data_IF_346472035758
#
_entry.id   IF_346472035758
#
_cell.length_a   1.000
_cell.length_b   1.000
_cell.length_c   1.000
_cell.angle_alpha   90.00
_cell.angle_beta   90.00
_cell.angle_gamma   90.00
#
_symmetry.space_group_name_H-M   'P 1'
#
loop_
_entity.id
_entity.type
_entity.pdbx_description
1 polymer ?
#
# COMPACT_ATOMS: atom_id res chain seq x y z
N UNK A 1 14.33 -19.99 7.70
CA UNK A 1 13.39 -20.00 7.08
C UNK A 1 13.61 -20.05 5.05
N UNK A 2 12.90 -20.36 4.78
CA UNK A 2 13.12 -21.14 3.39
C UNK A 2 12.59 -19.47 2.71
N UNK A 3 13.39 -19.09 1.53
CA UNK A 3 12.84 -18.04 0.30
C UNK A 3 11.55 -18.22 0.06
N UNK A 4 10.77 -19.68 -0.38
CA UNK A 4 9.29 -19.48 -0.73
C UNK A 4 8.70 -19.41 0.30
N UNK A 5 8.93 -19.31 1.99
CA UNK A 5 8.12 -19.23 2.72
C UNK A 5 8.12 -17.65 3.25
N UNK A 6 9.36 -16.87 3.08
CA UNK A 6 9.45 -15.79 2.75
C UNK A 6 8.85 -14.87 2.11
N UNK A 7 8.84 -15.50 0.66
CA UNK A 7 7.92 -14.60 -0.21
C UNK A 7 6.19 -14.34 -0.57
N UNK A 8 6.12 -15.39 0.20
CA UNK A 8 4.40 -15.77 0.82
C UNK A 8 3.88 -14.85 1.83
N UNK A 9 4.57 -15.27 3.06
CA UNK A 9 4.41 -14.33 4.43
C UNK A 9 4.51 -12.70 3.83
N UNK A 10 5.91 -12.85 2.73
CA UNK A 10 5.83 -11.06 2.78
C UNK A 10 4.70 -10.32 1.82
N UNK A 11 3.87 -11.16 1.00
CA UNK A 11 2.74 -10.90 0.68
C UNK A 11 3.62 -10.22 -0.80
N UNK A 12 4.69 -10.52 -1.58
CA UNK A 12 5.66 -9.58 -2.31
C UNK A 12 5.04 -9.29 -3.33
N UNK A 13 3.78 -9.84 -4.03
CA UNK A 13 2.87 -10.07 -5.00
C UNK A 13 2.34 -8.03 -5.22
N UNK A 14 1.96 -7.90 -4.11
CA UNK A 14 1.86 -6.56 -3.89
C UNK A 14 2.95 -5.24 -3.76
N UNK A 15 3.99 -5.58 -3.57
CA UNK A 15 5.09 -4.62 -3.52
C UNK A 15 5.19 -3.57 -4.82
N UNK A 16 4.74 -4.09 -5.78
CA UNK A 16 4.73 -2.86 -6.80
C UNK A 16 3.41 -1.52 -6.63
N UNK A 17 2.69 -1.90 -5.75
CA UNK A 17 2.11 -0.62 -4.83
C UNK A 17 2.67 -0.08 -3.74
N UNK A 18 3.50 -0.24 -3.50
CA UNK A 18 4.91 0.41 -2.74
C UNK A 18 5.35 1.02 -3.46
N UNK A 19 5.88 0.40 -3.99
CA UNK A 19 7.06 1.15 -5.38
C UNK A 19 5.96 2.36 -5.90
N UNK A 20 4.79 2.02 -6.80
CA UNK A 20 4.24 3.27 -7.04
C UNK A 20 3.77 3.95 -5.89
N UNK A 21 3.58 4.01 -4.75
CA UNK A 21 3.31 5.31 -3.65
C UNK A 21 4.49 5.61 -3.35
N UNK A 22 5.42 5.23 -3.53
CA UNK A 22 7.16 6.04 -3.62
C UNK A 22 6.95 6.73 -4.22
N UNK A 23 7.14 6.77 -5.78
CA UNK A 23 6.70 7.72 -6.65
C UNK A 23 6.17 8.58 -6.56
N UNK A 24 4.67 8.12 -6.20
CA UNK A 24 3.61 9.61 -5.89
C UNK A 24 4.47 10.01 -5.12
N UNK A 25 4.21 9.84 -3.72
CA UNK A 25 5.22 10.57 -3.06
C UNK A 25 5.84 12.14 -3.49
N UNK A 26 7.12 10.86 -3.70
CA UNK A 26 8.31 11.75 -4.20
C UNK A 26 7.84 13.16 -5.33
N UNK A 27 6.94 12.39 -6.40
CA UNK A 27 6.44 13.62 -7.91
C UNK A 27 5.45 14.65 -6.94
N UNK A 28 4.38 14.31 -6.20
CA UNK A 28 3.70 15.41 -5.75
C UNK A 28 4.75 16.16 -4.69
N UNK A 29 6.15 16.12 -4.12
CA UNK A 29 6.26 16.86 -3.60
C UNK A 29 7.38 17.52 -4.21
N UNK A 30 7.18 17.60 -5.70
CA UNK A 30 8.25 18.33 -6.37
C UNK A 30 9.41 17.51 -6.30
N UNK A 31 10.16 16.78 -5.84
CA UNK A 31 11.14 15.95 -5.88
C UNK A 31 11.68 15.06 -7.15
N UNK A 32 12.68 15.48 -7.54
CA UNK A 32 13.25 14.97 -8.95
C UNK A 32 13.33 13.48 -8.79
N UNK A 33 12.76 13.09 -9.88
CA UNK A 33 12.59 10.79 -9.92
C UNK A 33 14.18 11.07 -10.72
N UNK A 34 15.10 11.46 -10.80
CA UNK A 34 16.31 10.57 -11.13
C UNK A 34 17.47 10.38 -10.36
N UNK A 35 17.28 10.66 -9.19
CA UNK A 35 18.00 10.55 -8.05
C UNK A 35 17.62 9.16 -7.43
N UNK A 36 19.49 7.71 -7.34
CA UNK A 36 19.65 6.96 -7.25
C UNK A 36 19.17 7.01 -5.54
N UNK A 37 18.79 7.62 -4.83
CA UNK A 37 17.97 7.81 -3.43
C UNK A 37 16.87 7.31 -3.68
N UNK A 38 16.14 7.07 -4.81
CA UNK A 38 14.81 6.89 -5.09
C UNK A 38 14.91 4.71 -5.02
N UNK A 39 16.27 4.24 -5.11
CA UNK A 39 16.22 2.83 -4.72
C UNK A 39 16.26 2.79 -3.71
N UNK A 40 17.13 3.47 -2.63
CA UNK A 40 17.19 3.10 -1.21
C UNK A 40 15.93 3.61 -0.66
N UNK A 41 15.00 4.57 -1.07
CA UNK A 41 13.92 4.69 -0.76
C UNK A 41 12.73 3.49 -0.80
N UNK A 42 12.74 3.32 -2.39
CA UNK A 42 12.03 1.67 -2.76
C UNK A 42 12.64 0.61 -1.58
N UNK A 43 13.60 0.69 -1.21
CA UNK A 43 14.08 -0.73 -0.46
C UNK A 43 13.91 -0.61 0.79
N UNK A 44 13.84 0.68 1.13
CA UNK A 44 13.56 0.83 2.55
C UNK A 44 11.57 0.64 2.83
N UNK A 45 11.32 1.32 2.23
CA UNK A 45 9.53 1.30 2.66
C UNK A 45 9.29 -0.48 1.77
N UNK A 46 9.55 -1.10 1.06
CA UNK A 46 9.56 -2.47 0.74
C UNK A 46 9.86 -3.40 2.03
N UNK A 47 10.77 -2.79 3.02
CA UNK A 47 11.44 -3.75 4.11
C UNK A 47 9.88 -3.38 4.76
N UNK A 48 10.21 -2.01 5.62
CA UNK A 48 8.81 -1.52 5.93
C UNK A 48 7.13 -2.65 5.65
N UNK A 49 7.30 -2.80 4.22
CA UNK A 49 5.91 -3.64 3.81
C UNK A 49 6.19 -4.82 4.58
N UNK A 50 7.11 -5.46 4.07
CA UNK A 50 7.53 -7.09 4.14
C UNK A 50 7.26 -7.02 5.39
N UNK A 51 8.03 -6.52 6.66
CA UNK A 51 7.87 -6.37 7.76
C UNK A 51 6.60 -6.03 8.48
N UNK A 52 5.78 -5.33 8.03
CA UNK A 52 4.34 -5.40 8.38
C UNK A 52 3.66 -6.44 8.17
N UNK A 53 3.85 -7.20 6.77
CA UNK A 53 3.13 -8.59 6.59
C UNK A 53 3.89 -9.73 7.53
N UNK A 54 5.14 -9.61 7.98
CA UNK A 54 5.26 -10.97 8.61
C UNK A 54 4.51 -10.62 10.20
N UNK A 55 4.84 -9.18 10.90
CA UNK A 55 3.65 -9.21 12.00
C UNK A 55 2.53 -9.22 11.87
N UNK A 56 1.92 -9.12 10.26
CA UNK A 56 0.29 -10.09 10.50
C UNK A 56 0.20 -11.12 10.88
N UNK A 57 1.04 -11.86 9.96
CA UNK A 57 0.74 -13.79 10.42
C UNK A 57 1.01 -13.62 11.08
N UNK A 58 2.40 -13.16 12.33
CA UNK A 58 2.88 -13.74 13.40
C UNK A 58 1.77 -13.42 15.11
N UNK A 59 1.15 -12.25 14.62
CA UNK A 59 -0.43 -11.27 15.56
C UNK A 59 -1.16 -12.35 15.11
N UNK A 60 -1.46 -12.89 14.03
CA UNK A 60 -2.58 -13.81 13.58
C UNK A 60 -2.63 -15.58 13.71
N UNK A 61 -1.03 -15.34 14.07
CA UNK A 61 -1.02 -17.17 14.10
C UNK A 61 -1.72 -17.99 14.76
N UNK A 62 -2.86 -17.66 16.49
CA UNK A 62 -3.28 -18.43 17.07
C UNK A 62 -5.09 -18.76 16.22
N UNK A 63 -5.08 -17.73 15.27
CA UNK A 63 -6.51 -17.56 15.15
C UNK A 63 -6.21 -18.24 13.89
N UNK A 64 -5.11 -18.14 12.85
CA UNK A 64 -5.30 -19.46 11.80
C UNK A 64 -4.58 -20.39 12.09
N UNK A 65 -4.17 -21.00 13.24
CA UNK A 65 -4.10 -22.47 13.39
C UNK A 65 -5.41 -23.01 14.02
N UNK A 66 -6.52 -22.53 13.75
CA UNK A 66 -8.26 -22.51 14.29
C UNK A 66 -8.61 -22.42 12.39
N UNK A 67 -8.46 -21.37 11.78
CA UNK A 67 -9.14 -21.34 10.50
C UNK A 67 -8.29 -21.71 9.45
N UNK A 68 -7.32 -21.68 9.57
CA UNK A 68 -5.89 -22.01 8.29
C UNK A 68 -5.10 -22.72 8.88
N UNK A 69 -4.74 -23.90 9.09
CA UNK A 69 -3.73 -24.46 10.27
C UNK A 69 -2.81 -24.65 9.08
N UNK A 70 -2.74 -24.78 7.70
CA UNK A 70 -1.91 -24.78 6.28
C UNK A 70 -0.72 -23.82 6.37
N UNK A 71 -0.64 -22.60 6.95
CA UNK A 71 -0.13 -21.75 7.13
C UNK A 71 1.09 -21.42 7.65
N UNK A 72 2.12 -21.13 7.47
CA UNK A 72 3.76 -21.35 7.93
C UNK A 72 3.76 -21.61 9.44
N UNK A 73 3.28 -20.33 10.14
CA UNK A 73 3.18 -20.46 11.55
C UNK A 73 2.09 -21.65 11.97
N UNK A 74 1.07 -21.16 11.98
CA UNK A 74 0.17 -22.87 12.85
C UNK A 74 1.08 -24.39 12.27
N UNK A 75 1.40 -24.66 10.89
CA UNK A 75 1.74 -25.97 10.32
C UNK A 75 3.51 -25.94 10.84
N UNK A 76 4.08 -25.23 11.88
CA UNK A 76 5.11 -25.53 12.14
C UNK A 76 6.31 -25.10 10.95
N UNK A 77 6.42 -24.68 10.43
CA UNK A 77 7.31 -24.25 8.96
C UNK A 77 8.57 -23.18 9.42
N UNK A 78 7.82 -22.22 10.41
CA UNK A 78 8.86 -21.35 10.90
C UNK A 78 8.08 -20.91 12.06
N UNK A 79 8.96 -20.83 13.09
CA UNK A 79 8.21 -20.35 14.67
C UNK A 79 8.02 -18.75 14.81
N UNK A 80 6.79 -18.48 15.05
CA UNK A 80 6.15 -17.38 15.42
C UNK A 80 7.18 -16.36 16.26
N UNK A 81 8.15 -16.80 16.86
CA UNK A 81 9.44 -16.30 17.40
C UNK A 81 10.56 -15.38 16.41
N UNK A 82 10.45 -16.17 15.29
CA UNK A 82 12.02 -15.81 14.87
C UNK A 82 10.94 -15.10 12.96
N UNK A 83 9.51 -15.00 13.06
CA UNK A 83 8.63 -14.34 12.27
C UNK A 83 8.84 -13.06 12.70
N UNK A 84 8.32 -12.48 13.96
CA UNK A 84 8.43 -11.63 14.91
C UNK A 84 10.13 -11.06 15.20
N UNK A 85 11.18 -11.37 15.24
CA UNK A 85 12.81 -10.72 14.91
C UNK A 85 12.63 -10.31 13.64
N UNK A 86 12.49 -10.88 12.35
CA UNK A 86 12.91 -11.02 10.97
C UNK A 86 11.75 -10.00 11.00
N UNK A 87 10.54 -9.31 11.03
CA UNK A 87 9.89 -8.14 11.17
C UNK A 87 10.22 -7.04 11.64
N UNK A 88 10.82 -7.31 12.56
CA UNK A 88 11.03 -6.18 13.55
C UNK A 88 12.76 -5.73 12.84
N UNK A 89 13.06 -6.78 12.90
CA UNK A 89 14.53 -6.18 12.05
C UNK A 89 14.46 -5.61 10.73
N UNK A 90 13.63 -5.84 9.84
CA UNK A 90 13.15 -5.43 8.68
C UNK A 90 12.62 -3.69 9.12
N UNK A 91 11.34 -3.41 10.04
CA UNK A 91 10.98 -2.15 10.34
C UNK A 91 12.55 -1.00 10.88
N UNK A 92 13.19 -2.19 11.47
CA UNK A 92 14.79 -1.01 12.16
C UNK A 92 15.56 -0.98 10.63
N UNK A 93 15.81 -1.65 10.50
CA UNK A 93 16.46 -1.45 9.31
C UNK A 93 15.49 -0.48 7.71
N UNK A 94 14.70 -0.62 8.04
CA UNK A 94 13.87 0.76 7.41
C UNK A 94 14.39 2.00 7.53
N UNK A 95 14.32 1.80 9.09
CA UNK A 95 14.35 3.66 9.60
C UNK A 95 15.63 3.77 9.37
N UNK A 96 16.57 2.90 9.53
CA UNK A 96 18.27 3.02 9.68
C UNK A 96 18.65 3.75 7.90
N UNK A 97 18.11 3.02 6.90
CA UNK A 97 17.98 3.17 5.49
C UNK A 97 17.46 4.81 4.99
N UNK A 98 16.73 5.42 5.89
CA UNK A 98 15.58 6.51 5.33
C UNK A 98 16.91 7.39 6.47
N UNK A 99 17.40 7.17 7.19
CA UNK A 99 18.08 8.32 8.01
C UNK A 99 19.41 8.34 7.05
N UNK A 100 19.37 7.34 7.08
CA UNK A 100 21.00 7.52 5.77
C UNK A 100 20.37 8.44 4.46
N UNK A 101 19.26 8.06 3.99
CA UNK A 101 19.06 8.69 2.70
C UNK A 101 18.33 10.07 3.05
N UNK A 102 18.70 10.58 4.50
CA UNK A 102 17.88 12.09 4.45
C UNK A 102 19.37 12.41 5.13
N UNK A 103 20.30 11.92 5.80
CA UNK A 103 21.75 12.89 6.14
C UNK A 103 22.71 12.41 5.27
N UNK A 104 22.73 11.50 4.76
CA UNK A 104 24.44 11.01 4.38
C UNK A 104 24.50 11.77 2.55
N UNK A 105 23.55 12.22 2.37
CA UNK A 105 23.54 12.57 0.87
C UNK A 105 22.96 14.17 0.44
N UNK A 106 23.94 14.09 -0.85
CA UNK A 106 23.52 15.94 -1.34
C UNK A 106 21.89 16.01 -1.26
N UNK A 107 21.58 17.22 -0.79
CA UNK A 107 19.89 17.24 -0.91
C UNK A 107 19.16 16.48 -0.15
N UNK A 108 19.84 15.82 0.68
CA UNK A 108 18.99 15.16 1.89
C UNK A 108 18.35 16.09 2.83
N UNK A 109 17.03 15.41 3.68
CA UNK A 109 16.51 16.66 4.35
C UNK A 109 16.84 16.62 5.72
N UNK A 110 17.73 15.62 6.16
CA UNK A 110 18.14 15.72 7.73
C UNK A 110 16.99 14.34 8.08
N UNK A 111 16.90 14.44 9.58
CA UNK A 111 16.06 13.25 10.52
C UNK A 111 14.96 12.79 9.68
N UNK A 112 14.20 14.37 8.73
CA UNK A 112 12.68 13.82 8.93
C UNK A 112 11.92 12.70 8.25
N UNK A 113 12.96 11.77 7.28
CA UNK A 113 12.21 10.41 6.85
C UNK A 113 12.31 9.41 7.77
N UNK A 114 13.55 9.79 8.88
CA UNK A 114 13.48 8.69 9.97
C UNK A 114 12.63 8.72 10.79
N UNK A 115 11.80 9.84 11.19
CA UNK A 115 11.12 10.02 12.32
C UNK A 115 9.53 9.63 11.39
N UNK A 116 9.28 10.25 10.00
CA UNK A 116 8.42 9.46 9.61
C UNK A 116 8.19 7.69 9.52
N UNK A 117 9.46 7.42 9.44
CA UNK A 117 9.65 6.12 9.19
C UNK A 117 9.27 5.40 10.37
N UNK A 118 9.74 6.16 11.81
CA UNK A 118 8.89 5.55 13.03
C UNK A 118 7.68 5.65 13.22
N UNK A 119 7.33 6.68 13.09
CA UNK A 119 5.72 6.87 12.59
C UNK A 119 4.80 5.54 11.95
N UNK A 120 5.41 5.41 10.87
CA UNK A 120 5.31 4.60 9.89
C UNK A 120 5.15 2.98 10.99
N UNK A 121 6.38 2.72 10.89
CA UNK A 121 6.58 1.35 12.08
C UNK A 121 5.48 0.84 13.11
N UNK A 122 5.64 1.97 14.15
CA UNK A 122 4.50 2.43 14.99
C UNK A 122 3.38 2.07 14.63
N UNK A 123 2.79 3.07 13.18
CA UNK A 123 1.14 2.95 12.86
C UNK A 123 1.28 1.03 12.34
N UNK A 124 1.88 0.20 11.67
CA UNK A 124 2.10 -1.02 11.18
C UNK A 124 1.75 -1.90 12.81
N UNK A 125 2.99 -1.40 13.72
CA UNK A 125 2.27 -2.45 15.20
C UNK A 125 1.34 -2.25 15.54
N UNK A 126 0.92 -1.00 15.78
CA UNK A 126 -0.58 -0.75 16.41
C UNK A 126 -1.43 -1.55 15.49
N UNK A 127 -1.85 -1.55 14.21
CA UNK A 127 -2.86 -1.70 13.46
C UNK A 127 -2.54 -3.50 13.54
N UNK A 128 -1.44 -4.15 13.47
CA UNK A 128 -1.11 -5.72 13.75
C UNK A 128 -1.75 -6.31 15.06
N UNK A 129 -1.59 -5.63 16.08
CA UNK A 129 -1.79 -5.96 17.23
C UNK A 129 -3.20 -6.02 18.08
N UNK A 130 -3.68 -5.05 16.76
CA UNK A 130 -5.47 -4.80 17.49
C UNK A 130 -6.42 -5.05 16.45
N UNK A 131 -5.78 -5.19 15.38
CA UNK A 131 -6.79 -4.64 13.95
C UNK A 131 -7.95 -5.91 14.01
N UNK A 132 -8.41 -7.21 14.45
CA UNK A 132 -9.35 -7.81 13.99
C UNK A 132 -10.94 -7.48 14.96
N UNK A 133 -10.74 -6.94 16.14
CA UNK A 133 -11.90 -6.34 16.73
C UNK A 133 -11.74 -5.50 16.99
N UNK A 134 -11.19 -4.54 16.20
CA UNK A 134 -10.92 -2.99 16.08
C UNK A 134 -11.70 -2.22 14.66
N UNK A 135 -13.19 -1.77 15.27
CA UNK A 135 -13.96 -0.84 14.41
C UNK A 135 -12.94 -0.18 13.18
N UNK A 136 -11.82 0.84 13.93
CA UNK A 136 -11.25 1.76 13.46
C UNK A 136 -10.03 0.65 12.22
N UNK A 137 -9.80 0.01 12.18
CA UNK A 137 -8.35 -0.77 11.67
C UNK A 137 -8.44 -0.74 10.04
N UNK A 138 -9.27 -0.40 9.65
CA UNK A 138 -9.76 0.18 7.63
C UNK A 138 -8.51 1.45 7.67
N UNK A 139 -9.01 2.13 8.59
CA UNK A 139 -8.14 3.46 8.37
C UNK A 139 -7.17 3.25 9.37
N UNK A 140 -6.30 2.59 10.35
CA UNK A 140 -5.12 2.43 10.36
C UNK A 140 -4.37 1.88 9.56
N UNK A 141 -5.07 0.75 9.10
CA UNK A 141 -4.65 0.18 8.04
C UNK A 141 -3.71 0.92 6.70
N UNK A 142 -5.25 2.32 6.12
CA UNK A 142 -5.00 3.39 5.00
C UNK A 142 -3.92 4.14 5.57
N UNK A 143 -3.74 4.16 6.84
CA UNK A 143 -2.63 5.35 7.61
C UNK A 143 -1.32 4.95 7.55
N UNK A 144 -0.95 3.53 7.58
CA UNK A 144 0.32 2.69 6.86
C UNK A 144 0.60 3.32 5.47
N UNK A 145 -0.37 3.07 4.27
CA UNK A 145 -0.13 3.92 3.29
C UNK A 145 -0.03 5.38 3.25
N UNK A 146 -1.16 5.63 4.15
CA UNK A 146 -0.23 7.38 4.33
C UNK A 146 1.26 7.70 4.64
N UNK A 147 1.32 7.00 5.45
CA UNK A 147 3.01 7.06 6.10
C UNK A 147 3.76 6.63 4.92
N UNK A 148 3.41 5.99 3.87
CA UNK A 148 4.80 5.69 2.60
C UNK A 148 4.32 6.91 1.88
N UNK A 149 3.23 7.24 1.43
CA UNK A 149 3.60 8.64 1.13
C UNK A 149 4.19 9.56 1.55
N UNK A 150 4.19 10.43 2.77
CA UNK A 150 4.46 11.10 3.75
C UNK A 150 6.15 11.17 3.88
N UNK A 151 6.80 9.67 3.86
CA UNK A 151 8.11 9.16 4.23
C UNK A 151 9.03 9.27 3.03
N UNK A 152 7.93 9.08 2.09
CA UNK A 152 9.05 9.18 0.36
C UNK A 152 8.89 10.46 0.11
N UNK A 153 8.15 11.03 0.21
CA UNK A 153 7.74 12.68 -0.29
C UNK A 153 9.34 13.37 1.43
N UNK A 154 8.92 13.42 1.99
CA UNK A 154 10.54 13.76 3.23
C UNK A 154 11.38 13.34 3.12
N UNK A 155 11.61 12.44 2.09
CA UNK A 155 13.25 11.84 1.45
C UNK A 155 13.64 13.16 1.04
N UNK A 156 13.32 13.87 0.24
CA UNK A 156 13.35 15.07 -0.98
C UNK A 156 13.16 16.12 -0.44
N UNK A 157 12.00 16.43 -0.32
CA UNK A 157 11.17 17.89 0.06
C UNK A 157 11.00 17.59 1.80
N UNK A 158 11.67 18.98 2.06
CA UNK A 158 10.75 19.60 3.80
C UNK A 158 10.72 21.30 3.62
N UNK A 159 9.65 21.30 3.81
CA UNK A 159 8.14 21.63 4.40
C UNK A 159 7.63 20.57 3.20
N UNK A 160 6.67 19.49 3.42
CA UNK A 160 6.02 19.00 2.54
C UNK A 160 4.63 19.96 1.75
N UNK A 161 4.71 19.77 0.37
CA UNK A 161 3.40 20.39 -0.29
C UNK A 161 2.21 19.90 -0.02
N UNK A 162 1.18 20.72 -0.26
CA UNK A 162 -0.27 20.47 0.04
C UNK A 162 -0.42 19.56 -1.02
N UNK A 163 0.15 18.76 -2.57
CA UNK A 163 -0.55 18.27 -3.20
C UNK A 163 -0.49 16.87 -2.21
N UNK A 164 1.01 16.54 -1.80
CA UNK A 164 1.51 15.13 -1.03
C UNK A 164 0.24 14.78 -0.17
N UNK A 165 -0.40 15.77 0.53
CA UNK A 165 -1.58 15.25 1.59
C UNK A 165 -3.08 15.27 0.73
N UNK A 166 -2.84 15.89 -0.28
CA UNK A 166 -4.43 15.55 -1.20
C UNK A 166 -4.29 13.64 -1.42
N UNK A 167 -2.95 13.75 -2.05
CA UNK A 167 -2.73 12.67 -2.73
C UNK A 167 -3.10 11.13 -1.65
N UNK A 168 -2.50 11.47 -0.11
CA UNK A 168 -2.28 10.33 0.74
C UNK A 168 -4.14 10.58 1.72
N UNK A 169 -4.58 11.67 1.37
CA UNK A 169 -5.92 11.55 1.41
C UNK A 169 -6.59 10.84 0.85
N UNK A 170 -6.78 10.66 -0.73
CA UNK A 170 -7.44 10.15 -1.63
C UNK A 170 -7.11 8.22 -1.45
N UNK A 171 -5.66 8.12 -1.37
CA UNK A 171 -5.53 7.10 -0.97
C UNK A 171 -6.13 6.37 0.15
N UNK A 172 -6.09 6.95 1.54
CA UNK A 172 -6.55 6.70 2.12
C UNK A 172 -8.15 6.36 2.17
N UNK A 173 -8.68 7.35 1.35
CA UNK A 173 -10.53 7.17 1.02
C UNK A 173 -10.27 6.16 0.39
N UNK A 174 -10.13 5.77 -0.28
CA UNK A 174 -9.62 4.49 -1.29
C UNK A 174 -9.33 3.04 -0.33
N UNK A 175 -8.37 2.87 0.72
CA UNK A 175 -7.93 2.08 1.24
C UNK A 175 -9.66 1.89 2.53
N UNK A 176 -9.74 2.15 2.94
CA UNK A 176 -11.04 2.45 3.68
C UNK A 176 -11.91 1.63 3.06
N UNK A 177 -12.50 2.24 1.99
CA UNK A 177 -13.44 1.38 1.20
C UNK A 177 -13.04 -0.19 0.44
N UNK A 178 -11.75 -0.34 -0.02
CA UNK A 178 -10.80 -1.64 -0.27
C UNK A 178 -10.79 -2.70 0.91
N UNK A 179 -10.41 -2.08 2.48
CA UNK A 179 -10.15 -2.40 3.73
C UNK A 179 -11.09 -2.88 3.98
N UNK A 180 -12.46 -2.54 3.82
CA UNK A 180 -13.90 -2.53 4.57
C UNK A 180 -14.49 -4.09 3.49
N UNK A 181 -14.45 -3.59 2.28
CA UNK A 181 -14.56 -5.01 1.62
C UNK A 181 -14.24 -6.32 2.10
N UNK A 182 -12.64 -6.29 2.49
CA UNK A 182 -11.97 -6.99 2.45
C UNK A 182 -11.99 -7.92 3.72
N UNK A 183 -12.73 -6.87 4.78
CA UNK A 183 -13.48 -7.64 6.09
C UNK A 183 -14.51 -8.15 5.85
N UNK A 184 -15.37 -7.62 5.37
CA UNK A 184 -16.93 -8.11 5.00
C UNK A 184 -17.08 -9.57 4.24
N UNK A 185 -15.79 -10.08 3.55
CA UNK A 185 -15.33 -11.54 2.77
C UNK A 185 -15.45 -12.62 4.03
N UNK A 186 -15.07 -11.93 5.45
CA UNK A 186 -14.55 -12.73 6.22
C UNK A 186 -15.94 -13.37 6.87
N UNK A 187 -17.13 -11.99 6.88
CA UNK A 187 -17.78 -11.98 7.64
C UNK A 187 -19.38 -13.08 6.87
N UNK A 188 -18.99 -12.75 5.56
CA UNK A 188 -20.46 -13.56 4.43
C UNK A 188 -21.90 -12.58 4.75
N UNK A 189 -21.75 -11.38 4.91
CA UNK A 189 -22.55 -10.38 5.08
C UNK A 189 -22.38 -9.08 4.75
N UNK A 190 -22.94 -8.72 4.49
CA UNK A 190 -22.93 -7.25 3.88
C UNK A 190 -23.39 -6.52 4.44
N UNK A 191 -23.74 -5.50 5.70
CA UNK A 191 -24.32 -5.10 6.53
C UNK A 191 -24.76 -3.88 6.04
N UNK A 192 -23.32 -2.88 5.42
CA UNK A 192 -23.19 -1.48 5.77
C UNK A 192 -22.14 -1.30 4.00
N UNK A 193 -23.08 -0.80 3.42
CA UNK A 193 -22.18 0.03 1.68
C UNK A 193 -21.22 1.02 1.91
N UNK A 194 -21.96 1.89 3.09
CA UNK A 194 -21.42 3.51 3.00
C UNK A 194 -20.21 3.48 3.07
N UNK A 195 -19.08 3.00 3.47
CA UNK A 195 -17.69 2.86 3.11
C UNK A 195 -17.34 2.71 1.77
N UNK A 196 -17.88 2.06 1.10
CA UNK A 196 -17.67 2.27 -0.01
C UNK A 196 -17.64 3.61 -1.16
N UNK A 197 -18.48 4.22 -0.14
CA UNK A 197 -18.28 6.17 -0.94
C UNK A 197 -16.87 6.75 -0.46
N UNK A 198 -16.14 6.15 0.04
CA UNK A 198 -14.50 6.39 -0.10
C UNK A 198 -13.74 6.37 -1.57
N UNK A 199 -14.17 5.04 -1.95
CA UNK A 199 -13.96 4.63 -3.70
C UNK A 199 -13.92 5.84 -3.83
N UNK A 200 -15.56 6.95 -4.20
CA UNK A 200 -15.62 7.74 -4.90
C UNK A 200 -15.08 9.13 -4.78
N UNK A 201 -14.31 9.56 -3.84
CA UNK A 201 -13.27 10.11 -3.60
C UNK A 201 -12.15 10.41 -4.58
N UNK A 202 -10.91 9.40 -4.81
CA UNK A 202 -10.50 9.19 -6.35
C UNK A 202 -10.92 9.63 -7.62
N UNK A 203 -12.29 8.88 -7.19
CA UNK A 203 -13.05 9.24 -8.53
C UNK A 203 -13.17 10.75 -9.29
N UNK A 204 -13.75 11.32 -8.06
CA UNK A 204 -14.45 12.52 -8.74
C UNK A 204 -12.83 13.69 -8.13
N UNK A 205 -11.92 13.54 -7.58
CA UNK A 205 -10.82 14.18 -7.76
C UNK A 205 -9.91 13.92 -9.05
N UNK A 206 -9.92 12.81 -9.72
CA UNK A 206 -9.47 12.44 -10.86
C UNK A 206 -9.92 12.73 -11.90
N UNK A 207 -11.27 12.99 -11.99
CA UNK A 207 -12.43 13.50 -13.08
C UNK A 207 -12.03 15.23 -13.10
N UNK A 208 -11.50 15.84 -11.76
CA UNK A 208 -11.87 17.05 -11.35
C UNK A 208 -10.15 17.32 -12.43
N UNK A 209 -9.70 16.78 -12.03
CA UNK A 209 -7.93 16.82 -12.40
C UNK A 209 -7.54 16.75 -14.34
N UNK A 210 -8.53 15.47 -14.38
CA UNK A 210 -9.09 15.60 -16.32
C UNK A 210 -9.70 16.58 -17.01
N UNK A 211 -10.23 17.56 -16.14
CA UNK A 211 -10.33 19.03 -16.72
C UNK A 211 -9.30 20.00 -16.90
N UNK A 212 -8.98 19.83 -16.50
CA UNK A 212 -7.61 20.72 -16.34
C UNK A 212 -6.25 20.24 -17.07
N UNK A 213 -6.32 18.84 -17.16
CA UNK A 213 -5.17 17.84 -17.34
C UNK A 213 -5.52 17.09 -18.50
N UNK A 214 -5.66 17.08 -19.86
CA UNK A 214 -6.29 16.30 -20.90
C UNK A 214 -5.72 15.18 -21.25
N UNK A 215 -4.65 15.23 -20.40
CA UNK A 215 -3.66 13.89 -20.85
C UNK A 215 -3.73 12.70 -19.28
N UNK A 216 -4.77 13.14 -18.44
CA UNK A 216 -4.65 12.19 -17.36
C UNK A 216 -6.18 12.15 -17.85
N UNK A 217 -6.57 12.42 -18.40
CA UNK A 217 -8.31 11.91 -18.67
C UNK A 217 -8.26 10.05 -19.24
N UNK A 218 -7.66 9.42 -20.21
CA UNK A 218 -6.82 8.17 -20.28
C UNK A 218 -6.99 6.94 -19.08
N UNK A 219 -6.11 7.83 -18.37
CA UNK A 219 -5.48 6.94 -16.81
C UNK A 219 -6.63 7.15 -15.86
N UNK A 220 -8.25 8.46 -15.75
CA UNK A 220 -8.89 8.25 -14.74
C UNK A 220 -9.88 7.82 -15.34
N UNK A 221 -10.31 7.36 -16.99
CA UNK A 221 -10.89 6.39 -17.17
C UNK A 221 -10.55 5.07 -16.74
N UNK A 222 -9.43 4.43 -17.23
CA UNK A 222 -8.83 3.42 -17.09
C UNK A 222 -9.04 2.84 -15.23
N UNK A 223 -8.79 3.65 -14.62
CA UNK A 223 -8.68 3.74 -12.60
C UNK A 223 -10.37 3.23 -12.90
N UNK A 224 -10.99 3.85 -13.14
CA UNK A 224 -12.90 4.79 -12.84
C UNK A 224 -13.49 3.07 -13.29
N UNK A 225 -13.25 2.65 -14.82
CA UNK A 225 -13.54 1.27 -15.44
C UNK A 225 -13.13 0.35 -14.37
N UNK A 226 -11.53 0.38 -13.74
CA UNK A 226 -10.94 -0.88 -13.25
C UNK A 226 -11.60 -0.79 -11.91
N UNK A 227 -12.65 0.23 -11.12
CA UNK A 227 -12.61 0.39 -9.69
C UNK A 227 -14.19 -0.06 -10.13
N UNK A 228 -15.22 0.11 -11.10
CA UNK A 228 -16.98 -0.42 -11.62
C UNK A 228 -16.35 -2.17 -11.60
N UNK A 229 -15.11 -2.57 -12.23
CA UNK A 229 -15.16 -4.15 -12.47
C UNK A 229 -15.10 -4.57 -11.12
N UNK A 230 -13.98 -4.15 -10.56
CA UNK A 230 -14.09 -4.44 -8.94
C UNK A 230 -15.85 -4.27 -7.74
N UNK A 231 -16.35 -3.21 -8.25
CA UNK A 231 -17.39 -2.83 -7.90
C UNK A 231 -18.75 -4.10 -8.54
N UNK A 232 -18.58 -4.14 -9.58
CA UNK A 232 -19.38 -5.66 -10.15
C UNK A 232 -19.24 -7.12 -9.81
N UNK A 233 -18.00 -7.45 -9.28
CA UNK A 233 -18.05 -8.57 -8.64
C UNK A 233 -18.92 -8.52 -7.33
N UNK A 234 -18.39 -7.40 -6.65
CA UNK A 234 -19.07 -7.48 -5.17
C UNK A 234 -20.88 -7.08 -5.14
N UNK A 235 -21.16 -6.93 -6.30
CA UNK A 235 -22.72 -6.73 -6.89
C UNK A 235 -22.81 -8.34 -7.54
N UNK A 236 -22.32 -9.10 -8.31
CA UNK A 236 -22.36 -10.33 -8.68
C UNK A 236 -22.53 -11.12 -7.47
N UNK A 237 -22.17 -11.12 -6.54
CA UNK A 237 -21.68 -12.32 -5.27
C UNK A 237 -21.45 -13.65 -5.84
N UNK A 238 -20.93 -14.09 -7.13
CA UNK A 238 -20.12 -15.36 -7.12
C UNK A 238 -19.57 -16.16 -6.36
N UNK A 239 -19.02 -17.35 -6.27
CA UNK A 239 -17.80 -17.81 -5.67
C UNK A 239 -16.58 -17.19 -6.23
N UNK A 240 -15.74 -17.32 -5.07
CA UNK A 240 -14.50 -15.97 -5.20
C UNK A 240 -14.93 -14.55 -6.06
N UNK A 241 -15.85 -13.96 -6.26
CA UNK A 241 -16.09 -12.53 -6.24
C UNK A 241 -15.38 -11.83 -5.88
N UNK A 242 -15.39 -11.40 -4.30
CA UNK A 242 -14.39 -10.99 -3.66
C UNK A 242 -13.99 -11.13 -2.73
N UNK A 243 -12.76 -12.26 -3.10
CA UNK A 243 -11.56 -11.85 -2.65
C UNK A 243 -10.78 -11.48 -4.25
N UNK A 244 -12.18 -11.75 -5.61
CA UNK A 244 -11.29 -11.07 -6.70
C UNK A 244 -10.90 -9.62 -6.82
N UNK A 245 -12.51 -9.31 -6.19
CA UNK A 245 -12.04 -7.90 -5.76
C UNK A 245 -11.35 -6.77 -5.06
N UNK A 246 -11.07 -7.57 -3.99
CA UNK A 246 -10.15 -6.88 -3.36
C UNK A 246 -8.84 -7.14 -4.12
N UNK A 247 -8.50 -8.09 -4.55
CA UNK A 247 -7.16 -8.35 -5.21
C UNK A 247 -6.78 -7.16 -6.41
N UNK A 248 -8.30 -6.81 -7.08
CA UNK A 248 -8.36 -5.99 -8.08
C UNK A 248 -8.52 -4.68 -8.07
N UNK A 249 -8.58 -4.02 -6.70
CA UNK A 249 -8.55 -2.96 -5.66
C UNK A 249 -7.82 -2.55 -5.33
N UNK A 250 -6.62 -4.03 -4.76
CA UNK A 250 -5.18 -3.98 -4.42
C UNK A 250 -4.34 -3.03 -5.28
N UNK A 251 -4.80 -3.49 -6.99
CA UNK A 251 -3.26 -3.60 -7.99
C UNK A 251 -4.26 -1.85 -8.35
N UNK A 252 -5.88 -1.70 -8.02
CA UNK A 252 -6.08 0.15 -8.46
C UNK A 252 -5.65 0.84 -7.76
N UNK A 253 -4.51 0.49 -6.45
CA UNK A 253 -3.70 1.73 -6.14
C UNK A 253 -2.71 2.31 -7.01
N UNK A 254 -1.82 1.68 -7.46
CA UNK A 254 -0.85 1.82 -9.04
C UNK A 254 -1.47 2.86 -9.76
N UNK A 255 -2.22 2.28 -10.08
CA UNK A 255 -3.58 3.20 -11.18
C UNK A 255 -4.34 5.27 -10.38
N UNK A 256 -4.31 4.78 -9.57
CA UNK A 256 -4.42 6.23 -8.55
C UNK A 256 -3.41 7.22 -9.07
N UNK A 257 -2.09 6.08 -8.44
CA UNK A 257 -1.42 6.69 -8.23
C UNK A 257 -0.36 7.21 -9.58
N UNK A 258 -0.90 6.76 -11.00
CA UNK A 258 -0.43 6.94 -12.06
C UNK A 258 -1.74 8.32 -12.68
N UNK A 259 -2.53 8.68 -11.98
CA UNK A 259 -3.22 9.57 -12.15
C UNK A 259 -2.61 11.10 -11.44
N UNK A 260 -2.48 10.94 -10.12
CA UNK A 260 -1.69 11.99 -9.28
C UNK A 260 -0.08 11.81 -9.99
N UNK A 261 0.42 11.18 -10.37
CA UNK A 261 1.78 11.78 -10.99
C UNK A 261 2.06 11.93 -12.54
N UNK A 262 0.73 11.62 -13.19
CA UNK A 262 0.52 12.79 -14.61
C UNK A 262 -0.11 13.71 -13.94
N UNK A 263 -0.82 14.30 -13.42
CA UNK A 263 -1.34 15.33 -12.61
C UNK A 263 -0.25 16.65 -12.19
N UNK A 264 0.79 15.99 -11.64
CA UNK A 264 1.67 16.82 -11.89
C UNK A 264 2.84 17.04 -12.39
N UNK A 265 2.28 16.26 -14.05
CA UNK A 265 3.52 16.92 -14.90
C UNK A 265 4.51 15.53 -15.82
N UNK A 266 4.47 14.79 -14.85
CA UNK A 266 5.47 13.49 -15.43
C UNK A 266 4.63 11.99 -15.54
N UNK A 267 4.77 12.50 -17.36
CA UNK A 267 3.96 10.96 -17.56
C UNK A 267 4.48 9.85 -17.79
N UNK A 268 5.52 10.17 -18.11
CA UNK A 268 6.79 8.93 -18.10
C UNK A 268 6.80 8.09 -16.55
N UNK A 269 6.48 8.75 -15.72
CA UNK A 269 6.31 8.10 -14.42
C UNK A 269 5.24 7.57 -13.89
N UNK A 270 4.58 7.85 -14.70
CA UNK A 270 2.59 7.66 -14.77
C UNK A 270 2.45 6.24 -15.39
N UNK A 271 3.65 6.10 -16.22
CA UNK A 271 3.17 4.76 -17.19
C UNK A 271 4.18 3.96 -16.24
N UNK A 272 5.23 3.94 -15.36
CA UNK A 272 6.13 3.53 -14.74
C UNK A 272 4.54 2.79 -14.24
N UNK A 273 4.24 3.70 -13.21
CA UNK A 273 2.86 3.24 -12.23
C UNK A 273 1.47 2.33 -12.93
N UNK A 274 1.19 2.59 -14.37
CA UNK A 274 0.21 1.44 -14.69
C UNK A 274 1.18 0.24 -15.19
N UNK A 275 2.83 0.47 -15.37
CA UNK A 275 3.24 -1.08 -15.37
C UNK A 275 3.44 -1.66 -13.74
N UNK A 276 3.65 -0.88 -12.92
CA UNK A 276 3.04 -1.27 -11.34
C UNK A 276 1.71 -2.10 -11.24
N UNK A 277 0.61 -1.17 -11.83
CA UNK A 277 -0.76 -2.27 -11.83
C UNK A 277 -0.14 -3.50 -12.68
N UNK A 278 -0.01 -3.28 -13.92
CA UNK A 278 0.10 -4.79 -14.49
C UNK A 278 0.98 -5.83 -13.83
N UNK A 279 1.91 -5.60 -13.34
CA UNK A 279 3.01 -6.27 -12.27
C UNK A 279 2.53 -6.97 -10.89
N UNK A 280 1.57 -5.80 -10.34
CA UNK A 280 0.77 -6.28 -9.20
C UNK A 280 -0.14 -7.73 -9.85
N UNK A 281 -1.00 -7.56 -11.00
CA UNK A 281 -1.70 -8.08 -11.47
C UNK A 281 -1.35 -9.55 -11.18
N UNK A 282 -0.14 -9.82 -12.39
CA UNK A 282 0.99 -10.72 -12.83
C UNK A 282 1.40 -11.49 -11.73
N UNK A 283 2.16 -10.79 -10.52
CA UNK A 283 2.86 -11.07 -9.47
C UNK A 283 1.50 -12.22 -8.45
N UNK A 284 0.59 -11.46 -8.63
CA UNK A 284 -1.09 -11.74 -7.93
C UNK A 284 -1.13 -13.37 -8.29
N UNK A 285 -1.06 -13.81 -9.42
CA UNK A 285 -1.16 -15.54 -10.01
C UNK A 285 0.04 -16.60 -9.46
N UNK A 286 0.75 -15.65 -8.67
CA UNK A 286 1.89 -17.06 -8.24
C UNK A 286 1.82 -16.74 -6.93
N UNK A 287 1.91 -15.63 -6.27
CA UNK A 287 1.62 -15.55 -4.71
C UNK A 287 0.75 -14.86 -4.25
N UNK A 288 0.29 -15.07 -3.82
CA UNK A 288 -1.31 -14.58 -3.10
C UNK A 288 -1.08 -12.94 -2.43
N UNK A 289 -2.02 -12.05 -3.28
CA UNK A 289 -1.78 -11.03 -2.32
C UNK A 289 -2.90 -10.51 -1.28
N UNK A 290 -3.84 -11.51 -0.53
CA UNK A 290 -4.22 -11.84 0.35
C UNK A 290 -3.91 -12.89 1.03
#
# INVERSE_FOLDING_TARGET
MNWGIALKLGRVSNLPTVWTNTIAGIVLAGGAVTDFRIVLVIIALSLSYIGGMFLNDAYDAEIDAVERPERPIPSGQVSQKNVFRWAFAMLVASIILLLGVGTMFPGGTGIWPALSGVCLAATIVVYNRNHKNNPISPFIMGLCRVFVYLTAASCFVVPLAIPVFIGAGLLLAYLIGLTYIAKQENLGKVENLWPLLFLGAPIVYGGFLSLSHIMVAPLWLLFTGWVLVALYFLKRRGPGDIPRAVVSLIAGMCLLDAILIASAGEMQLAFVAVLGFALTLFFQRFISGT
#
